data_IF_027234854367
#
_entry.id   IF_027234854367
#
_cell.length_a   1.000
_cell.length_b   1.000
_cell.length_c   1.000
_cell.angle_alpha   90.00
_cell.angle_beta   90.00
_cell.angle_gamma   90.00
#
_symmetry.space_group_name_H-M   'P 1'
#
loop_
_entity.id
_entity.type
_entity.pdbx_description
1 polymer ?
#
# COMPACT_ATOMS: atom_id res chain seq x y z
N UNK A 1 -4.42 -21.82 -16.82
CA UNK A 1 -5.18 -20.53 -15.45
C UNK A 1 -4.77 -21.03 -14.31
N UNK A 2 -3.43 -20.43 -13.78
CA UNK A 2 -2.86 -20.73 -12.00
C UNK A 2 -4.13 -20.34 -11.79
N UNK A 3 -4.63 -20.54 -10.22
CA UNK A 3 -5.16 -19.98 -9.17
C UNK A 3 -4.53 -19.13 -8.20
N UNK A 4 -4.78 -17.82 -7.93
CA UNK A 4 -4.16 -17.01 -7.31
C UNK A 4 -4.60 -17.45 -5.54
N UNK A 5 -3.80 -18.02 -4.63
CA UNK A 5 -3.33 -17.79 -3.56
C UNK A 5 -2.99 -16.84 -2.47
N UNK A 6 -3.88 -16.48 -1.24
CA UNK A 6 -3.41 -15.37 -0.45
C UNK A 6 -3.31 -16.68 0.75
N UNK A 7 -2.09 -17.05 0.91
CA UNK A 7 -1.44 -17.62 1.81
C UNK A 7 -1.26 -17.21 3.24
N UNK A 8 -2.20 -17.29 4.54
CA UNK A 8 -2.43 -17.08 5.31
C UNK A 8 -1.16 -17.78 6.58
N UNK A 9 -0.06 -18.03 6.56
CA UNK A 9 0.78 -18.82 7.41
C UNK A 9 0.86 -18.67 8.65
N UNK A 10 -0.59 -18.96 9.64
CA UNK A 10 -0.59 -18.78 10.96
C UNK A 10 -0.74 -20.21 11.57
N UNK A 11 0.23 -20.97 12.15
CA UNK A 11 0.03 -21.96 12.69
C UNK A 11 -1.68 -22.40 13.26
N UNK A 12 -1.60 -23.69 12.63
CA UNK A 12 -3.21 -24.77 12.93
C UNK A 12 -4.18 -24.09 13.21
N UNK A 13 -4.70 -24.09 12.29
CA UNK A 13 -5.89 -24.88 11.85
C UNK A 13 -7.29 -24.16 10.65
N UNK A 14 -7.05 -24.57 9.53
CA UNK A 14 -7.79 -24.25 8.24
C UNK A 14 -9.62 -23.58 8.50
N UNK A 15 -9.48 -22.81 8.28
CA UNK A 15 -11.32 -22.53 8.14
C UNK A 15 -11.12 -22.83 6.24
N UNK A 16 -11.97 -23.77 5.82
CA UNK A 16 -12.76 -23.87 4.59
C UNK A 16 -13.29 -22.52 4.34
N UNK A 17 -13.12 -21.05 3.96
CA UNK A 17 -13.76 -20.39 3.56
C UNK A 17 -13.84 -19.78 2.16
N UNK A 18 -14.80 -19.63 1.34
CA UNK A 18 -14.49 -19.11 -0.03
C UNK A 18 -13.64 -18.42 -0.81
N UNK A 19 -12.93 -18.34 -1.52
CA UNK A 19 -12.26 -17.14 -2.14
C UNK A 19 -13.29 -16.19 -3.53
N UNK A 20 -13.45 -15.30 -2.92
CA UNK A 20 -14.16 -14.35 -3.65
C UNK A 20 -14.24 -12.61 -3.61
N UNK A 21 -13.21 -12.44 -3.02
CA UNK A 21 -13.66 -10.68 -2.72
C UNK A 21 -12.35 -10.11 -3.22
N UNK A 22 -12.00 -10.01 -4.28
CA UNK A 22 -10.93 -8.75 -5.08
C UNK A 22 -12.16 -7.66 -5.16
N UNK A 23 -12.06 -6.77 -5.13
CA UNK A 23 -12.25 -5.45 -5.77
C UNK A 23 -11.20 -5.48 -7.01
N UNK A 24 -11.78 -4.49 -8.68
CA UNK A 24 -11.57 -4.08 -9.33
C UNK A 24 -11.89 -2.49 -9.62
N UNK A 25 -11.26 -1.66 -9.11
CA UNK A 25 -10.86 -0.52 -9.69
C UNK A 25 -11.28 -0.47 -10.93
N UNK A 26 -12.46 0.22 -11.49
CA UNK A 26 -13.24 0.69 -12.99
C UNK A 26 -12.05 1.17 -13.43
N UNK A 27 -11.50 2.14 -13.53
CA UNK A 27 -9.98 3.09 -14.74
C UNK A 27 -8.78 2.57 -14.00
N UNK A 28 -8.17 1.54 -13.70
CA UNK A 28 -7.04 0.41 -14.29
C UNK A 28 -7.14 -0.79 -13.42
N UNK A 29 -6.73 -1.78 -14.14
CA UNK A 29 -7.05 -3.06 -13.82
C UNK A 29 -5.86 -3.02 -12.58
N UNK A 30 -6.23 -3.39 -11.36
CA UNK A 30 -5.32 -2.99 -10.34
C UNK A 30 -6.36 -3.78 -8.98
N UNK A 31 -5.59 -4.76 -9.12
CA UNK A 31 -5.92 -5.69 -7.56
C UNK A 31 -5.26 -4.59 -6.04
N UNK A 32 -6.40 -4.06 -5.30
CA UNK A 32 -6.67 -3.68 -4.17
C UNK A 32 -6.70 -5.00 -3.22
N UNK A 33 -6.41 -5.30 -2.38
CA UNK A 33 -6.37 -6.04 -1.51
C UNK A 33 -6.64 -5.15 -0.16
N UNK A 34 -7.84 -5.51 0.54
CA UNK A 34 -8.34 -4.66 1.34
C UNK A 34 -8.40 -5.88 2.63
N UNK A 35 -7.43 -5.11 3.28
CA UNK A 35 -6.75 -6.23 5.01
C UNK A 35 -7.63 -6.42 5.57
N UNK A 36 -8.41 -5.25 5.81
CA UNK A 36 -9.84 -4.97 6.45
C UNK A 36 -10.86 -6.66 6.45
N UNK A 37 -10.86 -7.14 5.25
CA UNK A 37 -11.69 -8.56 4.63
C UNK A 37 -10.86 -9.49 5.41
N UNK A 38 -9.76 -9.68 5.92
CA UNK A 38 -8.92 -10.91 5.95
C UNK A 38 -9.35 -11.49 7.86
N UNK A 39 -10.12 -10.16 8.59
CA UNK A 39 -10.67 -10.23 9.87
C UNK A 39 -9.71 -9.54 10.83
N UNK A 40 -9.06 -8.60 10.02
CA UNK A 40 -7.97 -7.48 10.91
C UNK A 40 -8.85 -6.04 10.72
N UNK A 41 -8.58 -5.96 11.95
CA UNK A 41 -9.18 -4.19 12.34
C UNK A 41 -7.80 -3.27 12.21
N UNK A 42 -7.97 -2.51 10.99
CA UNK A 42 -7.60 -1.27 10.28
C UNK A 42 -7.67 -0.32 10.86
N UNK A 43 -9.12 0.19 11.55
CA UNK A 43 -9.85 1.01 11.69
C UNK A 43 -8.83 2.21 12.46
N UNK A 44 -8.41 3.29 12.38
CA UNK A 44 -7.47 3.97 12.73
C UNK A 44 -6.39 3.77 12.96
N UNK A 45 -5.71 2.92 12.17
CA UNK A 45 -4.66 3.05 11.62
C UNK A 45 -3.81 3.78 10.42
N UNK A 46 -3.26 4.33 10.89
CA UNK A 46 -2.67 5.63 10.05
C UNK A 46 -0.84 5.43 10.22
N UNK A 47 -0.17 4.20 10.42
CA UNK A 47 1.02 3.94 10.43
C UNK A 47 1.34 2.51 9.83
N UNK A 48 1.87 1.89 9.19
CA UNK A 48 2.50 0.77 8.82
C UNK A 48 3.66 0.30 8.81
N UNK A 49 3.76 -0.90 9.25
CA UNK A 49 5.37 -1.65 8.89
C UNK A 49 5.06 -2.80 8.01
N UNK A 50 6.19 -3.00 7.10
CA UNK A 50 6.00 -4.39 6.35
C UNK A 50 7.08 -4.09 5.28
N UNK A 51 7.43 -5.52 4.75
CA UNK A 51 8.47 -5.43 4.10
C UNK A 51 8.02 -6.27 2.62
N UNK A 52 8.72 -5.61 1.66
CA UNK A 52 7.78 -5.98 0.09
C UNK A 52 9.40 -6.23 -0.47
N UNK A 53 8.89 -7.65 -1.54
CA UNK A 53 10.18 -8.22 -2.85
C UNK A 53 9.07 -7.79 -4.13
N UNK A 54 9.63 -6.99 -4.79
CA UNK A 54 8.89 -6.49 -6.15
C UNK A 54 10.18 -5.95 -6.67
N UNK A 55 10.30 -5.70 -8.11
CA UNK A 55 11.12 -4.98 -8.60
C UNK A 55 10.76 -3.44 -8.62
N UNK A 56 9.91 -3.17 -8.48
CA UNK A 56 9.38 -1.32 -8.41
C UNK A 56 8.06 -1.54 -8.06
N UNK A 57 7.47 -0.16 -8.06
CA UNK A 57 5.92 0.00 -8.04
C UNK A 57 5.25 -0.58 -7.51
N UNK A 58 6.01 -0.34 -5.81
CA UNK A 58 5.30 -0.54 -4.68
C UNK A 58 4.26 0.92 -4.60
N UNK A 59 3.10 0.20 -3.94
CA UNK A 59 1.97 1.48 -3.42
C UNK A 59 1.15 1.03 -2.66
N UNK A 60 0.80 2.02 -1.67
CA UNK A 60 -0.09 1.91 -0.45
C UNK A 60 -1.04 2.56 -0.65
N UNK A 61 -2.44 2.41 -0.52
CA UNK A 61 -3.58 3.03 -0.46
C UNK A 61 -4.30 3.43 0.62
N UNK A 62 -4.19 4.79 1.12
CA UNK A 62 -5.01 4.80 2.65
C UNK A 62 -6.14 5.66 2.32
N UNK A 63 -7.59 5.19 2.64
CA UNK A 63 -8.97 5.36 2.01
C UNK A 63 -9.71 6.07 3.39
N UNK A 64 -10.67 6.87 2.87
CA UNK A 64 -11.97 7.56 3.82
C UNK A 64 -13.17 6.73 3.42
N UNK A 65 -12.53 5.33 3.18
CA UNK A 65 -13.74 4.48 2.95
C UNK A 65 -13.37 3.30 3.83
N UNK A 66 -14.60 2.80 4.09
CA UNK A 66 -14.90 1.15 5.09
C UNK A 66 -14.34 0.18 3.96
N UNK A 67 -14.84 0.46 3.09
CA UNK A 67 -15.09 -0.61 1.40
C UNK A 67 -14.04 -0.49 0.18
N UNK A 68 -13.17 0.62 0.20
CA UNK A 68 -12.02 0.83 -1.27
C UNK A 68 -12.76 1.58 -2.07
N UNK A 69 -13.98 2.25 -1.59
CA UNK A 69 -14.87 3.18 -2.75
C UNK A 69 -14.04 4.57 -3.49
N UNK A 70 -13.68 3.90 -4.71
CA UNK A 70 -12.35 5.04 -5.15
C UNK A 70 -13.29 6.46 -5.53
N UNK A 71 -14.52 6.41 -5.23
CA UNK A 71 -15.37 8.28 -5.04
C UNK A 71 -14.69 8.93 -3.80
N UNK A 72 -14.20 7.46 -2.92
CA UNK A 72 -14.00 8.36 -1.35
C UNK A 72 -12.48 9.21 -1.75
N UNK A 73 -11.86 10.47 -1.04
CA UNK A 73 -10.72 10.54 -0.51
C UNK A 73 -9.38 9.44 -0.03
N UNK A 74 -8.67 9.38 -0.64
CA UNK A 74 -7.45 8.75 -0.89
C UNK A 74 -5.97 9.04 -0.78
N UNK A 75 -5.67 8.78 -0.12
CA UNK A 75 -3.76 9.05 -0.37
C UNK A 75 -3.27 7.83 -0.90
N UNK A 76 -2.39 8.00 -2.29
CA UNK A 76 -1.38 7.17 -3.17
C UNK A 76 -0.14 7.31 -2.64
N UNK A 77 0.36 6.05 -1.64
CA UNK A 77 1.83 6.67 -1.00
C UNK A 77 2.57 5.39 -2.15
N UNK A 78 3.50 6.07 -3.08
CA UNK A 78 4.22 5.57 -4.33
C UNK A 78 5.58 4.92 -3.68
N UNK A 79 5.87 3.65 -3.23
CA UNK A 79 7.67 3.67 -3.50
C UNK A 79 8.10 2.68 -4.52
N UNK A 80 9.13 3.05 -4.77
CA UNK A 80 9.87 2.95 -5.94
C UNK A 80 9.15 2.92 -7.67
N UNK A 81 8.21 4.12 -7.36
CA UNK A 81 7.90 4.61 -8.71
C UNK A 81 9.06 5.20 -9.72
N UNK A 82 8.68 4.47 -10.85
CA UNK A 82 9.05 5.44 -12.11
C UNK A 82 10.08 4.28 -12.11
N UNK A 83 10.11 3.02 -12.43
CA UNK A 83 11.19 2.25 -12.64
C UNK A 83 12.31 2.23 -11.17
N UNK A 84 11.60 2.19 -10.45
CA UNK A 84 12.60 2.16 -8.83
C UNK A 84 13.47 3.36 -8.97
N UNK A 85 12.77 4.46 -8.58
CA UNK A 85 13.62 5.91 -9.21
C UNK A 85 13.04 6.96 -8.63
N UNK A 86 12.04 6.74 -8.21
CA UNK A 86 10.58 7.96 -7.45
C UNK A 86 10.26 7.54 -6.38
N UNK A 87 9.87 8.13 -4.93
CA UNK A 87 8.63 7.66 -4.19
C UNK A 87 7.72 9.28 -4.07
N UNK A 88 6.81 8.76 -3.64
CA UNK A 88 5.51 10.39 -3.77
C UNK A 88 4.72 9.68 -3.37
N UNK A 89 3.52 11.18 -2.90
CA UNK A 89 2.29 11.40 -2.76
C UNK A 89 1.52 11.61 -3.63
N UNK A 90 0.10 10.95 -3.73
CA UNK A 90 -0.68 11.65 -4.50
C UNK A 90 -2.54 11.40 -3.59
N UNK A 91 -3.00 12.57 -3.71
CA UNK A 91 -4.54 13.21 -3.13
C UNK A 91 -5.66 12.36 -4.17
N UNK A 92 -6.16 11.68 -4.23
CA UNK A 92 -6.89 11.09 -5.60
C UNK A 92 -8.13 12.45 -5.10
N UNK A 93 -8.90 12.88 -5.85
CA UNK A 93 -10.02 13.73 -5.48
C UNK A 93 -9.64 15.06 -5.09
N UNK A 94 -8.15 15.77 -5.46
CA UNK A 94 -7.80 16.31 -5.90
C UNK A 94 -7.62 17.35 -6.86
N UNK A 95 -8.47 18.38 -6.91
CA UNK A 95 -9.02 19.60 -7.94
C UNK A 95 -7.97 20.27 -8.51
N UNK A 96 -6.80 20.01 -7.49
CA UNK A 96 -5.53 20.86 -8.44
C UNK A 96 -4.87 19.72 -9.13
N UNK A 97 -4.82 18.38 -9.41
CA UNK A 97 -4.49 17.87 -10.08
C UNK A 97 -4.57 17.96 -11.84
N UNK A 98 -4.01 17.86 -12.24
CA UNK A 98 -3.70 17.70 -14.11
C UNK A 98 -4.02 16.81 -14.50
N UNK A 99 -4.62 15.91 -15.50
CA UNK A 99 -4.21 14.33 -16.25
C UNK A 99 -3.02 14.49 -16.08
N UNK A 100 -1.84 14.99 -16.47
CA UNK A 100 -0.74 14.70 -16.82
C UNK A 100 0.19 14.66 -15.62
N UNK A 101 -0.48 14.65 -14.24
CA UNK A 101 0.42 15.33 -12.83
C UNK A 101 0.40 14.02 -12.43
N UNK A 102 0.85 12.90 -12.23
CA UNK A 102 0.65 11.33 -11.11
C UNK A 102 0.92 11.76 -10.04
N UNK A 103 1.34 12.95 -9.13
CA UNK A 103 2.13 13.23 -7.67
C UNK A 103 1.92 14.46 -7.59
N UNK A 104 1.21 15.23 -6.23
CA UNK A 104 1.01 15.99 -5.79
C UNK A 104 2.58 16.73 -5.25
N UNK A 105 3.41 15.76 -4.81
CA UNK A 105 4.64 15.83 -4.44
C UNK A 105 5.67 14.31 -4.79
N UNK A 106 7.06 14.53 -5.38
CA UNK A 106 7.62 13.28 -5.88
C UNK A 106 9.28 13.26 -5.35
N UNK A 107 9.59 12.35 -5.41
CA UNK A 107 11.10 12.56 -4.57
C UNK A 107 12.22 11.65 -5.90
N UNK A 108 13.40 11.85 -5.77
CA UNK A 108 14.00 10.82 -6.35
C UNK A 108 14.63 9.81 -5.17
N UNK A 109 14.65 8.71 -5.57
CA UNK A 109 14.90 7.77 -4.88
C UNK A 109 15.11 6.60 -5.42
N UNK A 110 16.12 6.14 -5.63
CA UNK A 110 17.26 4.97 -6.51
C UNK A 110 17.05 4.07 -5.92
N UNK A 111 17.12 2.77 -6.69
CA UNK A 111 16.95 1.35 -6.32
C UNK A 111 16.48 0.82 -4.85
N UNK A 112 15.35 1.32 -4.52
CA UNK A 112 14.44 1.35 -2.83
C UNK A 112 14.20 -0.13 -2.95
N UNK A 113 13.73 -0.86 -4.15
CA UNK A 113 13.12 -2.06 -3.91
C UNK A 113 14.07 -3.04 -4.51
N UNK A 114 14.23 -4.46 -4.56
CA UNK A 114 14.53 -5.53 -5.05
C UNK A 114 13.21 -6.55 -5.65
N UNK A 115 13.86 -7.02 -6.61
CA UNK A 115 13.40 -8.09 -7.20
C UNK A 115 13.76 -10.10 -6.19
N UNK A 116 14.79 -9.72 -6.12
CA UNK A 116 15.39 -10.81 -4.91
C UNK A 116 15.04 -10.59 -3.62
N UNK A 117 15.26 -9.52 -2.77
CA UNK A 117 15.35 -9.73 -1.35
C UNK A 117 13.93 -8.72 -1.00
N UNK A 118 13.55 -9.30 0.42
CA UNK A 118 12.56 -8.12 1.20
C UNK A 118 13.38 -7.11 1.75
N UNK A 119 12.86 -6.23 1.22
CA UNK A 119 13.15 -4.73 1.80
C UNK A 119 11.91 -4.11 2.94
N UNK A 120 12.29 -3.89 4.07
CA UNK A 120 11.86 -3.44 4.83
C UNK A 120 11.24 -1.67 5.15
N UNK A 121 10.08 -1.30 5.09
CA UNK A 121 9.75 0.13 5.18
C UNK A 121 8.49 0.18 5.96
N UNK A 122 8.46 1.95 6.26
CA UNK A 122 7.26 1.98 7.20
C UNK A 122 6.99 3.22 6.18
N UNK A 123 5.47 3.60 6.65
CA UNK A 123 4.32 4.48 6.35
C UNK A 123 3.76 5.31 7.45
N UNK A 124 3.52 6.30 7.06
CA UNK A 124 2.32 7.23 8.42
C UNK A 124 1.69 8.28 7.35
N UNK A 125 0.34 8.06 7.50
CA UNK A 125 -0.56 9.48 7.03
C UNK A 125 -1.60 9.83 8.85
N UNK A 126 -0.30 10.73 9.59
CA UNK A 126 -1.38 10.72 10.43
C UNK A 126 -1.24 12.15 10.79
N UNK A 127 -3.03 12.71 10.79
CA UNK A 127 -3.53 14.46 11.24
C UNK A 127 -2.68 15.03 9.72
N UNK A 128 -2.86 14.38 8.55
CA UNK A 128 -2.24 15.06 7.38
C UNK A 128 -0.86 14.73 6.92
N UNK A 129 0.25 14.64 8.08
CA UNK A 129 1.44 14.18 7.99
C UNK A 129 1.68 12.94 7.13
N UNK A 130 1.96 12.99 6.22
CA UNK A 130 2.46 11.56 5.34
C UNK A 130 4.08 11.33 5.08
N UNK A 131 4.42 10.14 5.50
CA UNK A 131 5.68 10.04 5.75
C UNK A 131 5.84 8.58 5.15
N UNK A 132 7.44 8.38 4.54
CA UNK A 132 7.95 6.99 4.03
C UNK A 132 9.23 7.23 4.79
N UNK A 133 9.66 5.84 5.00
CA UNK A 133 11.16 5.34 5.49
C UNK A 133 11.29 4.51 5.59
N UNK A 134 12.74 3.73 5.33
CA UNK A 134 13.57 2.44 5.35
C UNK A 134 13.55 2.03 6.87
N UNK A 135 13.50 0.58 6.57
CA UNK A 135 13.65 0.14 7.78
C UNK A 135 11.82 -0.57 8.66
N UNK A 136 11.97 -0.84 9.68
CA UNK A 136 10.92 -1.00 10.82
C UNK A 136 10.75 -0.69 11.94
N UNK A 137 11.43 0.78 11.99
CA UNK A 137 11.44 1.78 13.34
C UNK A 137 10.37 2.96 12.55
N UNK A 138 9.47 2.82 12.84
CA UNK A 138 8.81 4.81 12.09
C UNK A 138 9.57 5.42 12.76
N UNK A 139 9.60 6.67 12.07
CA UNK A 139 10.01 8.06 12.47
C UNK A 139 11.86 8.45 12.09
N UNK A 140 12.50 6.57 11.60
CA UNK A 140 13.73 6.71 11.23
C UNK A 140 14.14 6.52 9.88
N UNK A 141 15.21 7.02 8.93
CA UNK A 141 15.45 6.68 7.83
C UNK A 141 13.98 7.51 6.61
N UNK A 142 13.97 8.63 7.31
CA UNK A 142 12.78 9.19 6.25
C UNK A 142 13.34 9.40 4.83
N UNK A 143 12.51 9.13 4.11
CA UNK A 143 13.11 9.34 2.80
C UNK A 143 11.71 10.09 1.78
N UNK A 144 10.61 10.55 2.08
CA UNK A 144 9.83 11.16 1.66
C UNK A 144 8.63 11.57 2.72
N UNK A 145 8.70 13.27 2.62
CA UNK A 145 7.14 13.65 3.63
C UNK A 145 6.54 14.30 2.89
N UNK A 146 5.37 14.68 3.50
CA UNK A 146 4.31 15.75 2.30
C UNK A 146 3.37 15.68 3.89
N UNK A 147 3.07 17.25 4.14
CA UNK A 147 1.50 17.42 4.45
C UNK A 147 0.43 17.68 3.78
N UNK A 148 -0.39 17.28 4.04
CA UNK A 148 -1.52 17.34 2.82
C UNK A 148 -2.27 18.59 3.58
N UNK A 149 -2.78 20.08 2.75
CA UNK A 149 -3.72 21.02 2.93
C UNK A 149 -4.73 20.54 3.41
N UNK A 150 -5.61 19.94 3.41
CA UNK A 150 -7.25 19.01 3.52
C UNK A 150 -6.88 17.74 3.75
N UNK A 151 -6.47 17.43 5.34
CA UNK A 151 -6.52 16.34 5.73
C UNK A 151 -8.08 15.34 5.47
N UNK A 152 -7.87 14.12 5.05
CA UNK A 152 -9.34 13.07 6.08
C UNK A 152 -8.75 12.23 7.06
N UNK A 153 -9.33 11.79 7.54
CA UNK A 153 -9.22 10.73 8.41
C UNK A 153 -9.01 9.54 7.39
N UNK A 154 -7.98 8.60 8.05
CA UNK A 154 -7.75 7.46 7.17
C UNK A 154 -9.01 6.11 7.80
N UNK A 155 -9.55 5.37 7.06
CA UNK A 155 -10.79 4.46 7.82
C UNK A 155 -9.93 2.89 6.97
N UNK A 156 -9.18 3.02 5.94
CA UNK A 156 -9.08 1.86 5.18
C UNK A 156 -7.68 1.81 4.75
N UNK A 157 -6.46 0.62 5.03
CA UNK A 157 -5.53 0.54 4.01
C UNK A 157 -5.73 -0.25 2.90
N UNK A 158 -4.77 -0.76 1.78
CA UNK A 158 -4.78 -1.25 0.65
C UNK A 158 -3.16 -1.63 0.08
N UNK A 159 -2.94 -2.67 0.25
CA UNK A 159 -1.84 -2.84 -0.76
C UNK A 159 -1.75 -2.95 -2.57
N UNK A 160 -0.51 -2.37 -3.35
CA UNK A 160 -0.98 -2.92 -4.25
C UNK A 160 0.73 -2.70 -5.32
N UNK A 161 1.06 -3.76 -5.86
CA UNK A 161 1.68 -3.73 -7.06
C UNK A 161 1.41 -3.58 -8.73
N UNK A 162 1.98 -2.11 -9.56
CA UNK A 162 1.37 -2.42 -10.70
C UNK A 162 1.40 -4.03 -11.41
N UNK A 163 0.31 -3.61 -12.70
CA UNK A 163 0.35 -4.79 -13.68
C UNK A 163 1.51 -5.49 -14.28
N UNK A 164 1.60 -7.10 -14.30
CA UNK A 164 2.93 -7.52 -14.65
C UNK A 164 4.40 -7.27 -13.19
N UNK A 165 3.80 -6.72 -11.73
CA UNK A 165 4.64 -7.13 -11.03
C UNK A 165 4.48 -8.09 -9.78
N UNK A 166 5.30 -8.79 -9.67
CA UNK A 166 4.93 -9.77 -8.27
C UNK A 166 5.25 -8.56 -7.25
N UNK A 167 4.52 -8.78 -6.52
CA UNK A 167 4.59 -8.37 -4.80
C UNK A 167 3.91 -9.46 -4.02
N UNK A 168 5.53 -9.81 -3.11
CA UNK A 168 5.57 -10.76 -2.11
C UNK A 168 5.56 -9.52 -0.61
N UNK A 169 4.80 -9.66 -0.06
CA UNK A 169 4.80 -8.80 1.45
C UNK A 169 4.25 -9.37 2.32
N UNK A 170 5.16 -8.74 3.26
CA UNK A 170 5.32 -9.12 4.69
C UNK A 170 4.58 -8.15 6.00
N UNK A 171 3.17 -8.12 5.93
CA UNK A 171 2.95 -6.56 6.77
C UNK A 171 2.81 -7.06 8.30
N UNK A 172 3.36 -6.14 9.02
CA UNK A 172 3.44 -6.30 10.60
C UNK A 172 2.16 -5.55 11.40
N UNK A 173 1.05 -6.56 12.46
CA UNK A 173 0.44 -6.02 12.49
C UNK A 173 0.00 -6.26 13.89
N UNK A 174 -0.43 -6.11 15.16
CA UNK A 174 -0.87 -6.80 16.34
C UNK A 174 -0.04 -7.72 16.50
N UNK A 175 1.56 -7.78 16.50
CA UNK A 175 2.58 -9.05 16.54
C UNK A 175 2.26 -9.88 15.71
N UNK A 176 1.37 -9.66 15.02
CA UNK A 176 1.37 -10.59 13.57
C UNK A 176 2.18 -10.58 12.74
N UNK A 177 2.55 -11.71 11.46
CA UNK A 177 2.91 -11.48 10.13
C UNK A 177 2.20 -11.35 9.51
N UNK A 178 1.48 -10.95 8.91
CA UNK A 178 0.80 -11.66 7.60
C UNK A 178 1.32 -11.04 6.12
N UNK A 179 1.62 -12.54 5.24
CA UNK A 179 2.28 -12.73 3.96
C UNK A 179 0.91 -12.60 2.95
N UNK A 180 1.37 -11.92 2.20
CA UNK A 180 0.71 -11.45 0.83
C UNK A 180 1.37 -11.86 -0.31
N UNK A 181 0.57 -12.15 -1.50
CA UNK A 181 0.98 -12.31 -2.98
C UNK A 181 0.45 -11.81 -3.50
N UNK A 182 0.37 -10.93 -4.39
CA UNK A 182 0.01 -9.93 -5.27
C UNK A 182 0.85 -10.05 -6.54
N UNK A 183 -0.04 -10.75 -7.80
CA UNK A 183 0.06 -10.77 -8.83
C UNK A 183 -1.28 -10.04 -9.94
N UNK A 184 -0.78 -9.07 -10.79
CA UNK A 184 -2.00 -8.65 -11.39
C UNK A 184 -1.21 -8.86 -12.73
#
# INVERSE_FOLDING_TARGET
MKTLGVVIENTFTTPKTDFKNFYRIPDYLQYVVDINKYGLDLSGITTLTFEVKACHAVKIVMSNSDEGDSSKPMYNIFICGGQNRRSGFQRRNDDSLTPDTEFNVAYDTLDLCSCDEYRPFWVSATNGDLMIGKGLIVGFNVIAEWTDPYPFMVRSIGLFTNQQIIGEWKVQMEGKIIFLFLMS
#
